data_IF_610323996379
#
_entry.id   IF_610323996379
#
_cell.length_a   1.000
_cell.length_b   1.000
_cell.length_c   1.000
_cell.angle_alpha   90.00
_cell.angle_beta   90.00
_cell.angle_gamma   90.00
#
_symmetry.space_group_name_H-M   'P 1'
#
loop_
_entity.id
_entity.type
_entity.pdbx_description
1 polymer ?
#
# COMPACT_ATOMS: atom_id res chain seq x y z
N UNK A 1 -13.54 90.58 22.35
CA UNK A 1 -14.33 89.52 22.72
C UNK A 1 -14.08 88.45 21.55
N UNK A 2 -14.51 87.26 22.89
CA UNK A 2 -14.45 85.88 22.10
C UNK A 2 -13.43 85.47 21.10
N UNK A 3 -12.59 84.68 21.76
CA UNK A 3 -11.52 84.26 20.63
C UNK A 3 -12.38 82.87 20.61
N UNK A 4 -12.48 82.02 19.07
CA UNK A 4 -12.74 80.71 18.82
C UNK A 4 -11.07 79.89 18.68
N UNK A 5 -10.25 79.23 19.52
CA UNK A 5 -9.77 78.02 19.28
C UNK A 5 -10.41 76.94 18.68
N UNK A 6 -9.68 76.50 17.45
CA UNK A 6 -10.09 75.79 16.71
C UNK A 6 -8.75 74.55 16.69
N UNK A 7 -8.64 73.54 17.43
CA UNK A 7 -8.32 72.17 17.87
C UNK A 7 -8.32 71.57 16.45
N UNK A 8 -7.08 71.53 15.76
CA UNK A 8 -7.03 70.51 14.45
C UNK A 8 -6.32 69.19 15.37
N UNK A 9 -6.88 67.95 15.37
CA UNK A 9 -6.27 66.64 15.88
C UNK A 9 -5.85 65.96 14.34
N UNK A 10 -4.92 65.63 14.45
CA UNK A 10 -3.64 65.07 13.64
C UNK A 10 -3.65 64.00 14.31
N UNK A 11 -4.48 63.07 13.56
CA UNK A 11 -4.88 61.44 13.31
C UNK A 11 -3.36 60.77 12.85
N UNK A 12 -2.40 60.39 13.30
CA UNK A 12 -1.37 59.63 12.90
C UNK A 12 -1.71 58.04 12.56
N UNK A 13 -1.49 57.77 11.79
CA UNK A 13 -1.88 56.63 11.25
C UNK A 13 -0.43 55.74 11.19
N UNK A 14 -0.63 54.91 12.39
CA UNK A 14 0.26 53.90 12.70
C UNK A 14 0.52 52.56 11.68
N UNK A 15 0.96 52.57 9.90
CA UNK A 15 1.13 51.46 9.68
C UNK A 15 1.56 50.24 10.15
N UNK A 16 1.34 49.17 10.91
CA UNK A 16 1.50 48.45 11.98
C UNK A 16 2.29 47.36 10.77
N UNK A 17 3.25 47.16 10.28
CA UNK A 17 4.10 46.82 9.29
C UNK A 17 3.88 45.00 10.19
N UNK A 18 2.69 44.22 9.36
CA UNK A 18 2.88 42.50 9.82
C UNK A 18 4.13 42.01 9.15
N UNK A 19 4.95 41.96 9.82
CA UNK A 19 6.08 40.80 9.39
C UNK A 19 5.53 39.72 9.13
N UNK A 20 5.02 39.49 7.97
CA UNK A 20 4.59 37.98 7.18
C UNK A 20 6.00 36.93 8.03
N UNK A 21 5.48 36.30 9.36
CA UNK A 21 6.76 35.31 10.00
C UNK A 21 6.88 34.32 8.52
N UNK A 22 7.53 33.74 7.89
CA UNK A 22 7.64 32.93 6.83
C UNK A 22 7.38 31.49 7.99
N UNK A 23 5.90 30.99 7.55
CA UNK A 23 5.99 29.88 7.96
C UNK A 23 6.70 28.55 7.69
N UNK A 24 7.88 28.56 8.43
CA UNK A 24 8.71 27.30 8.12
C UNK A 24 7.84 26.24 7.59
N UNK A 25 8.07 25.74 6.41
CA UNK A 25 7.26 24.82 5.85
C UNK A 25 7.08 23.51 7.01
N UNK A 26 6.07 23.18 7.74
CA UNK A 26 5.79 21.61 8.18
C UNK A 26 6.87 20.83 7.63
N UNK A 27 7.71 20.36 8.76
CA UNK A 27 8.36 19.07 8.69
C UNK A 27 7.60 17.82 8.17
N UNK A 28 8.21 17.98 6.75
CA UNK A 28 7.10 16.63 5.62
C UNK A 28 6.77 15.64 7.33
N UNK A 29 5.83 15.23 7.81
CA UNK A 29 4.85 14.64 9.05
C UNK A 29 5.72 13.33 8.30
N UNK A 30 6.52 12.65 9.46
CA UNK A 30 6.54 11.17 9.24
C UNK A 30 5.59 10.53 9.67
N UNK A 31 5.26 9.86 8.20
CA UNK A 31 3.80 9.65 8.16
C UNK A 31 4.07 7.86 8.87
N UNK A 32 4.59 7.96 9.55
CA UNK A 32 4.81 6.13 10.31
C UNK A 32 3.78 6.39 11.51
N UNK A 33 2.56 5.65 11.73
CA UNK A 33 1.57 5.12 10.69
C UNK A 33 0.96 6.39 10.00
N UNK A 34 0.54 6.41 8.98
CA UNK A 34 0.42 7.65 8.31
C UNK A 34 -1.11 8.03 8.89
N UNK A 35 -2.06 7.14 9.45
CA UNK A 35 -2.95 7.44 9.92
C UNK A 35 -2.75 8.39 11.44
N UNK A 36 -1.67 8.54 11.99
CA UNK A 36 -1.71 9.32 13.02
C UNK A 36 -1.29 10.57 12.91
N UNK A 37 -1.61 11.02 11.83
CA UNK A 37 -0.96 12.65 11.19
C UNK A 37 -2.16 12.94 10.80
N UNK A 38 -2.44 13.92 11.41
CA UNK A 38 -3.84 15.07 11.02
C UNK A 38 -3.65 15.20 9.23
N UNK A 39 -3.03 14.50 8.45
CA UNK A 39 -2.95 14.64 7.01
C UNK A 39 -4.26 13.67 6.90
N UNK A 40 -4.36 12.99 7.01
CA UNK A 40 -5.06 11.88 7.59
C UNK A 40 -6.63 12.30 7.06
N UNK A 41 -7.05 13.58 7.90
CA UNK A 41 -8.17 14.09 8.93
C UNK A 41 -8.32 15.53 7.12
N UNK A 42 -7.70 15.46 6.30
CA UNK A 42 -7.86 16.44 5.23
C UNK A 42 -9.80 16.46 4.99
N UNK A 43 -10.22 16.96 5.42
CA UNK A 43 -11.96 17.39 4.58
C UNK A 43 -11.74 17.10 3.33
N UNK A 44 -11.00 16.92 2.41
CA UNK A 44 -11.20 16.64 1.29
C UNK A 44 -11.17 15.56 0.84
N UNK A 45 -10.52 14.71 1.85
CA UNK A 45 -10.40 13.25 1.72
C UNK A 45 -11.28 11.93 2.56
N UNK A 46 -12.53 13.05 3.75
CA UNK A 46 -12.90 12.51 4.78
C UNK A 46 -13.98 10.93 4.18
N UNK A 47 -14.05 11.20 2.92
CA UNK A 47 -14.93 10.21 2.42
C UNK A 47 -14.35 9.25 1.74
N UNK A 48 -12.92 9.12 1.63
CA UNK A 48 -12.42 7.70 1.13
C UNK A 48 -11.21 7.60 2.28
N UNK A 49 -11.15 8.33 3.70
CA UNK A 49 -10.28 7.16 4.78
C UNK A 49 -11.02 6.07 4.89
N UNK A 50 -12.51 6.68 5.34
CA UNK A 50 -13.77 5.19 5.49
C UNK A 50 -13.37 3.74 5.01
N UNK A 51 -12.46 3.20 6.12
CA UNK A 51 -12.41 1.90 5.56
C UNK A 51 -13.54 0.97 5.55
N UNK A 52 -13.12 0.00 4.90
CA UNK A 52 -14.30 -1.33 4.61
C UNK A 52 -13.36 -2.61 5.01
N UNK A 53 -13.54 -3.01 5.67
CA UNK A 53 -12.31 -4.61 5.94
C UNK A 53 -12.01 -5.14 4.73
N UNK A 54 -12.78 -5.02 3.79
CA UNK A 54 -12.64 -5.54 2.04
C UNK A 54 -11.89 -4.71 1.25
N UNK A 55 -11.89 -3.88 1.27
CA UNK A 55 -11.36 -2.90 0.49
C UNK A 55 -10.05 -2.28 1.23
N UNK A 56 -10.15 -1.89 2.49
CA UNK A 56 -8.88 -0.74 2.64
C UNK A 56 -9.19 -1.64 4.32
N UNK A 57 -8.08 -2.13 4.88
CA UNK A 57 -8.13 -2.43 5.68
C UNK A 57 -6.29 -2.38 6.50
N UNK A 58 -6.40 -0.87 6.16
CA UNK A 58 -5.46 -0.36 6.79
C UNK A 58 -4.35 -1.40 8.03
N UNK A 59 -5.38 -1.09 9.28
CA UNK A 59 -5.03 -1.72 10.68
C UNK A 59 -4.76 -3.06 10.98
N UNK A 60 -4.47 -3.59 9.87
CA UNK A 60 -4.53 -5.06 9.66
C UNK A 60 -3.87 -5.74 10.72
N UNK A 61 -3.51 -5.97 11.69
CA UNK A 61 -3.23 -6.35 12.98
C UNK A 61 -4.00 -7.86 12.96
N UNK A 62 -3.33 -8.76 13.65
CA UNK A 62 -4.48 -10.06 13.72
C UNK A 62 -3.33 -10.90 14.76
N UNK A 63 -4.03 -11.59 15.61
CA UNK A 63 -3.63 -12.70 16.32
C UNK A 63 -3.09 -12.35 18.03
N UNK A 64 -1.99 -13.29 18.30
CA UNK A 64 -1.88 -13.18 19.31
C UNK A 64 -0.59 -11.83 19.85
N UNK A 65 -0.71 -10.87 20.52
CA UNK A 65 0.17 -9.88 20.91
C UNK A 65 0.56 -10.52 21.98
N UNK A 66 0.69 -11.16 22.88
CA UNK A 66 0.98 -11.61 24.49
C UNK A 66 2.47 -12.33 24.41
N UNK A 67 2.05 -13.17 23.61
CA UNK A 67 2.68 -14.38 23.70
C UNK A 67 2.86 -15.53 22.58
N UNK A 68 3.19 -15.01 21.37
CA UNK A 68 3.35 -15.56 20.32
C UNK A 68 4.36 -16.16 19.49
N UNK A 69 4.07 -17.49 19.46
CA UNK A 69 5.23 -18.05 18.67
C UNK A 69 5.71 -18.00 17.60
N UNK A 70 5.31 -17.26 16.61
CA UNK A 70 5.09 -16.75 15.53
C UNK A 70 5.19 -15.24 15.38
N UNK A 71 6.08 -14.19 14.60
CA UNK A 71 5.26 -13.24 14.22
C UNK A 71 5.86 -12.88 12.79
N UNK A 72 4.93 -12.45 11.89
CA UNK A 72 5.09 -12.19 10.80
C UNK A 72 4.14 -10.87 10.40
N UNK A 73 5.66 -10.67 9.55
CA UNK A 73 5.56 -8.63 9.19
C UNK A 73 5.36 -8.77 7.49
N UNK A 74 4.16 -9.06 6.94
CA UNK A 74 3.50 -9.34 5.24
C UNK A 74 3.05 -7.55 4.68
N UNK A 75 3.63 -7.64 3.56
CA UNK A 75 3.32 -6.78 2.82
C UNK A 75 1.76 -7.04 2.54
N UNK A 76 1.29 -5.58 2.33
CA UNK A 76 -0.33 -5.21 2.55
C UNK A 76 -0.80 -5.89 1.28
N UNK A 77 -0.43 -5.89 0.23
CA UNK A 77 -1.13 -6.44 -0.74
C UNK A 77 -1.67 -7.90 -0.76
N UNK A 78 -1.66 -9.00 -0.34
CA UNK A 78 -2.46 -10.10 -0.10
C UNK A 78 -2.96 -10.24 1.30
N UNK A 79 -3.71 -9.51 2.23
CA UNK A 79 -3.73 -9.55 3.28
C UNK A 79 -5.17 -10.57 3.64
N UNK A 80 -5.95 -10.37 2.34
CA UNK A 80 -7.27 -11.37 2.47
C UNK A 80 -6.68 -13.42 1.91
N UNK A 81 -5.32 -12.92 1.83
CA UNK A 81 -4.74 -15.04 1.74
C UNK A 81 -4.02 -15.03 3.16
N UNK A 82 -3.89 -14.32 4.25
CA UNK A 82 -3.66 -14.68 5.06
C UNK A 82 -4.00 -15.62 6.52
N UNK A 83 -5.61 -14.99 6.54
CA UNK A 83 -5.99 -15.56 7.72
C UNK A 83 -6.29 -17.32 7.05
N UNK A 84 -6.13 -17.69 5.78
CA UNK A 84 -6.22 -19.08 5.02
C UNK A 84 -4.96 -19.69 5.54
N UNK A 85 -3.98 -19.26 5.20
CA UNK A 85 -2.81 -19.36 5.00
C UNK A 85 -2.15 -20.13 6.30
N UNK A 86 -2.65 -19.09 7.54
CA UNK A 86 -2.27 -19.53 8.90
C UNK A 86 -3.06 -20.04 9.43
N UNK A 87 -4.33 -20.83 9.18
CA UNK A 87 -5.20 -21.47 9.58
C UNK A 87 -4.48 -22.86 9.09
N UNK A 88 -3.96 -22.93 7.33
CA UNK A 88 -3.42 -23.99 7.48
C UNK A 88 -2.05 -24.18 8.08
N UNK A 89 -1.32 -23.18 8.23
CA UNK A 89 -0.02 -23.58 8.55
C UNK A 89 -0.35 -24.20 10.31
N UNK A 90 -1.48 -23.26 11.28
CA UNK A 90 -2.10 -24.26 12.37
C UNK A 90 -2.07 -25.56 12.28
N UNK A 91 -2.90 -25.67 11.41
CA UNK A 91 -3.24 -27.27 10.89
C UNK A 91 -1.88 -28.37 10.51
N UNK A 92 -1.06 -27.73 9.76
CA UNK A 92 0.20 -28.67 9.88
C UNK A 92 1.09 -28.17 10.96
N UNK A 93 0.92 -27.70 12.04
CA UNK A 93 1.99 -27.11 13.00
C UNK A 93 1.03 -26.92 14.19
N UNK A 94 0.20 -28.35 14.95
CA UNK A 94 -0.42 -27.92 15.88
C UNK A 94 -0.51 -26.99 17.44
N UNK A 95 1.17 -27.07 17.33
CA UNK A 95 2.23 -26.46 18.42
C UNK A 95 1.89 -24.60 18.48
N UNK A 96 1.43 -24.21 16.94
CA UNK A 96 1.21 -22.77 16.91
C UNK A 96 -0.57 -22.38 17.14
N UNK A 97 -1.09 -23.23 17.09
CA UNK A 97 -2.66 -23.03 17.14
C UNK A 97 -2.47 -21.98 17.85
N UNK A 98 -3.47 -20.80 17.60
CA UNK A 98 -3.88 -19.54 18.34
C UNK A 98 -2.46 -18.42 19.08
N UNK A 99 -1.36 -18.96 18.52
CA UNK A 99 -0.07 -18.51 19.18
C UNK A 99 0.95 -17.66 17.83
N UNK A 100 -0.08 -17.16 16.68
CA UNK A 100 1.05 -16.78 15.46
C UNK A 100 0.17 -15.31 15.88
N UNK A 101 0.76 -13.89 15.53
CA UNK A 101 0.58 -12.69 15.37
C UNK A 101 1.40 -12.56 14.14
N UNK A 102 -0.37 -11.51 13.46
CA UNK A 102 0.71 -11.27 11.80
C UNK A 102 0.14 -10.17 11.23
N UNK A 103 0.56 -9.19 10.75
CA UNK A 103 0.07 -8.10 10.18
C UNK A 103 0.49 -7.60 8.64
N UNK A 104 -0.95 -7.20 8.02
CA UNK A 104 -0.32 -6.78 6.47
C UNK A 104 -0.47 -5.28 6.23
N UNK A 105 0.59 -4.73 6.69
CA UNK A 105 0.54 -3.33 6.11
C UNK A 105 1.41 -2.95 5.14
N UNK A 106 1.93 -1.55 4.75
CA UNK A 106 2.44 -0.97 3.19
C UNK A 106 4.21 -1.36 3.68
N UNK A 107 5.31 -1.86 2.98
CA UNK A 107 5.74 -2.43 3.70
C UNK A 107 7.19 -1.60 4.23
N UNK A 108 6.85 0.14 3.68
CA UNK A 108 7.52 0.66 4.21
C UNK A 108 7.86 1.07 5.31
N UNK A 109 6.68 0.88 6.40
CA UNK A 109 6.13 1.12 7.60
C UNK A 109 6.37 -0.30 8.03
N UNK A 110 6.39 -1.30 7.73
CA UNK A 110 6.80 -2.65 8.14
C UNK A 110 9.03 -2.53 8.58
N UNK A 111 9.09 -1.71 7.49
CA UNK A 111 10.70 -1.61 7.62
C UNK A 111 11.18 -0.58 8.89
N UNK A 112 10.29 0.12 9.26
CA UNK A 112 10.36 1.49 10.17
C UNK A 112 10.00 0.70 11.34
N UNK A 113 8.92 -0.12 11.25
CA UNK A 113 8.97 -0.71 12.90
C UNK A 113 10.15 -1.93 12.82
N UNK A 114 10.40 -2.54 12.17
CA UNK A 114 11.86 -3.39 12.49
C UNK A 114 12.81 -2.64 12.96
N UNK A 115 13.12 -1.65 12.38
CA UNK A 115 13.95 -0.40 12.71
C UNK A 115 13.86 -0.06 14.23
N UNK A 116 12.48 0.41 14.26
CA UNK A 116 11.93 0.61 15.82
C UNK A 116 12.08 -0.69 16.90
N UNK A 117 12.33 -1.50 16.50
CA UNK A 117 12.80 -2.89 17.75
C UNK A 117 11.53 -3.32 17.53
N UNK A 118 10.10 -3.52 16.75
CA UNK A 118 9.12 -3.94 16.92
C UNK A 118 7.81 -2.84 17.24
N UNK A 119 8.28 -2.04 17.70
CA UNK A 119 7.00 -0.96 18.28
C UNK A 119 6.20 0.10 16.77
N UNK A 120 5.22 -0.45 16.88
CA UNK A 120 4.11 0.37 16.40
C UNK A 120 3.25 0.68 17.20
N UNK A 121 2.71 2.24 16.67
CA UNK A 121 1.51 2.82 17.07
C UNK A 121 0.26 3.06 16.17
N UNK A 122 -0.81 3.08 16.48
CA UNK A 122 -1.98 2.91 15.81
C UNK A 122 -3.14 3.79 16.66
N UNK A 123 -3.71 5.09 16.40
CA UNK A 123 -4.86 5.51 16.80
C UNK A 123 -3.68 6.13 18.34
N UNK A 124 -4.55 5.55 19.31
CA UNK A 124 -4.21 6.13 20.87
C UNK A 124 -3.38 4.44 21.28
N UNK A 125 -3.07 3.66 20.79
CA UNK A 125 -2.19 2.29 20.79
C UNK A 125 -1.49 2.25 20.58
N UNK A 126 -0.37 2.14 21.47
CA UNK A 126 1.14 1.44 21.29
C UNK A 126 1.73 0.27 21.66
N UNK A 127 2.41 -0.78 21.15
CA UNK A 127 3.07 -1.94 21.43
C UNK A 127 4.12 -2.72 20.76
N UNK A 128 4.50 -3.00 20.94
CA UNK A 128 5.86 -3.84 21.03
C UNK A 128 5.46 -5.11 20.45
N UNK A 129 5.84 -5.87 19.20
CA UNK A 129 6.18 -7.38 18.64
C UNK A 129 7.53 -7.33 17.37
N UNK A 130 7.78 -8.39 17.84
CA UNK A 130 9.03 -8.36 17.39
C UNK A 130 9.12 -9.61 16.39
N UNK A 131 9.43 -9.11 14.97
CA UNK A 131 9.08 -10.53 13.47
C UNK A 131 9.76 -11.15 13.65
N UNK A 132 9.51 -11.80 13.43
CA UNK A 132 10.38 -13.38 13.79
C UNK A 132 10.91 -13.66 11.82
N UNK A 133 9.65 -13.55 10.90
CA UNK A 133 9.66 -12.84 9.46
C UNK A 133 9.06 -11.98 8.93
N UNK A 134 9.29 -11.77 7.87
CA UNK A 134 9.30 -10.20 7.10
C UNK A 134 9.04 -11.70 5.49
N UNK A 135 8.05 -10.65 4.99
CA UNK A 135 7.43 -11.06 3.75
C UNK A 135 7.30 -9.85 2.82
N UNK A 136 7.64 -9.78 1.92
CA UNK A 136 7.31 -8.68 0.52
C UNK A 136 7.90 -8.97 -1.15
N UNK A 137 7.93 -7.89 -1.61
CA UNK A 137 8.83 -8.03 -3.06
C UNK A 137 10.23 -8.51 -2.96
N UNK A 138 10.48 -9.51 -3.47
CA UNK A 138 11.76 -10.01 -3.58
C UNK A 138 13.01 -8.69 -3.79
N UNK A 139 12.88 -8.12 -4.26
CA UNK A 139 13.68 -6.96 -4.28
C UNK A 139 14.00 -6.32 -3.37
N UNK A 140 12.94 -5.48 -2.41
CA UNK A 140 13.36 -5.47 -0.97
C UNK A 140 13.37 -6.47 0.09
N UNK A 141 13.34 -7.76 -0.10
CA UNK A 141 13.63 -8.36 1.10
C UNK A 141 15.09 -8.73 0.92
N UNK A 142 15.85 -8.50 -0.77
CA UNK A 142 17.25 -8.87 -0.74
C UNK A 142 18.05 -7.34 -0.26
N UNK A 143 17.05 -6.34 -0.60
CA UNK A 143 17.52 -5.09 0.52
C UNK A 143 17.97 -4.95 1.48
N UNK A 144 16.92 -5.52 2.28
CA UNK A 144 16.95 -5.77 3.45
C UNK A 144 18.02 -6.37 4.35
N UNK A 145 18.05 -7.60 3.59
CA UNK A 145 19.29 -8.80 3.71
C UNK A 145 21.02 -8.02 3.44
N UNK A 146 20.53 -7.64 2.70
CA UNK A 146 22.00 -6.58 2.41
C UNK A 146 22.42 -5.16 3.32
N UNK A 147 20.92 -4.94 4.11
CA UNK A 147 21.68 -4.25 5.37
C UNK A 147 21.35 -4.90 6.41
N UNK A 148 21.75 -6.34 6.46
CA UNK A 148 21.67 -7.14 7.82
C UNK A 148 20.61 -7.19 9.06
N UNK A 149 19.71 -6.70 8.25
CA UNK A 149 17.87 -6.53 8.83
C UNK A 149 17.09 -8.00 8.75
N UNK A 150 17.12 -8.37 7.95
CA UNK A 150 17.08 -9.95 7.84
C UNK A 150 18.32 -10.77 7.29
N UNK A 151 17.77 -12.28 7.65
CA UNK A 151 19.16 -13.31 7.50
C UNK A 151 18.77 -14.57 6.25
N UNK A 152 19.90 -14.68 6.05
CA UNK A 152 19.52 -15.92 5.01
C UNK A 152 19.62 -15.50 3.79
N UNK A 153 19.14 -16.01 2.64
CA UNK A 153 18.50 -15.64 1.54
C UNK A 153 17.27 -16.08 1.45
N UNK A 154 16.80 -15.04 0.36
CA UNK A 154 15.48 -14.62 0.13
C UNK A 154 14.63 -16.02 -0.31
N UNK A 155 13.86 -16.31 0.40
CA UNK A 155 12.98 -17.53 -0.21
C UNK A 155 11.70 -16.91 -1.19
N UNK A 156 11.74 -17.29 -2.19
CA UNK A 156 10.31 -16.61 -3.17
C UNK A 156 9.82 -17.72 -3.09
N UNK A 157 8.42 -17.45 -3.18
CA UNK A 157 7.55 -18.29 -3.27
C UNK A 157 5.91 -18.18 -4.40
N UNK A 158 5.78 -16.87 -4.50
CA UNK A 158 4.92 -16.64 -5.71
C UNK A 158 5.14 -15.46 -6.83
N UNK A 159 4.32 -15.38 -7.37
CA UNK A 159 4.63 -13.94 -8.51
C UNK A 159 2.94 -13.39 -8.47
N UNK A 160 2.81 -12.19 -8.91
CA UNK A 160 1.70 -11.53 -9.54
C UNK A 160 1.69 -10.14 -10.73
N UNK A 161 1.09 -10.16 -11.31
CA UNK A 161 1.05 -9.26 -12.15
C UNK A 161 -0.40 -8.32 -11.97
N UNK A 162 0.05 -7.06 -12.73
CA UNK A 162 -1.16 -5.82 -13.18
C UNK A 162 -1.69 -6.17 -13.06
N UNK A 163 -3.12 -5.12 -13.44
CA UNK A 163 -4.42 -5.62 -14.21
C UNK A 163 -5.22 -4.19 -13.83
N UNK A 164 -6.03 -3.74 -14.53
CA UNK A 164 -6.32 -2.69 -14.74
C UNK A 164 -8.21 -2.99 -13.71
N UNK A 165 -8.42 -2.25 -12.86
CA UNK A 165 -9.78 -2.41 -11.92
C UNK A 165 -10.56 -1.45 -12.72
N UNK A 166 -11.85 -2.02 -13.07
CA UNK A 166 -12.87 -1.25 -13.21
C UNK A 166 -14.36 -1.63 -12.51
N UNK A 167 -15.41 -0.63 -12.63
CA UNK A 167 -16.26 -0.92 -12.07
C UNK A 167 -16.91 -1.74 -12.13
N UNK A 168 -18.14 -2.94 -11.69
CA UNK A 168 -18.27 -3.95 -12.89
C UNK A 168 -19.50 -3.29 -14.37
N UNK A 169 -18.94 -4.12 -14.95
CA UNK A 169 -19.72 -3.81 -16.52
C UNK A 169 -18.91 -2.66 -16.97
N UNK A 170 -17.72 -2.35 -16.51
CA UNK A 170 -16.87 -1.33 -17.19
C UNK A 170 -17.46 -0.41 -18.24
N UNK A 171 -18.26 0.80 -17.52
CA UNK A 171 -19.37 1.33 -18.20
C UNK A 171 -18.25 2.59 -19.12
N UNK A 172 -16.71 2.66 -18.78
CA UNK A 172 -16.00 3.60 -19.81
C UNK A 172 -15.88 2.76 -20.69
N UNK A 173 -15.61 1.24 -21.08
CA UNK A 173 -15.12 0.42 -22.43
C UNK A 173 -13.76 0.49 -22.20
N UNK A 174 -12.96 0.08 -21.03
CA UNK A 174 -11.48 0.55 -20.67
C UNK A 174 -11.15 -1.17 -21.34
N UNK A 175 -10.57 -1.24 -22.33
CA UNK A 175 -9.83 -2.16 -22.70
C UNK A 175 -8.37 -2.52 -22.46
N UNK A 176 -7.71 -1.39 -22.21
CA UNK A 176 -6.39 -1.69 -22.11
C UNK A 176 -5.62 0.09 -21.50
N UNK A 177 -4.23 0.21 -21.19
CA UNK A 177 -3.33 1.09 -20.68
C UNK A 177 -3.52 2.26 -21.32
N UNK A 178 -3.63 1.81 -22.52
CA UNK A 178 -3.99 3.60 -23.76
C UNK A 178 -5.34 4.19 -23.37
N UNK A 179 -6.06 3.19 -22.83
CA UNK A 179 -7.75 4.14 -22.51
C UNK A 179 -7.25 4.81 -20.87
N UNK A 180 -6.50 4.54 -20.23
CA UNK A 180 -5.74 5.44 -19.15
C UNK A 180 -5.74 7.00 -19.36
N UNK A 181 -5.28 7.35 -20.64
CA UNK A 181 -4.79 8.80 -20.91
C UNK A 181 -6.26 9.31 -21.79
N UNK A 182 -7.30 8.77 -21.63
CA UNK A 182 -8.70 9.11 -22.42
C UNK A 182 -9.06 10.52 -21.02
N UNK A 183 -9.70 11.43 -21.66
CA UNK A 183 -10.04 12.71 -21.10
C UNK A 183 -11.42 12.12 -20.26
N UNK A 184 -12.29 11.52 -20.92
CA UNK A 184 -13.64 10.83 -19.90
C UNK A 184 -13.28 9.71 -19.13
N UNK A 185 -11.89 9.47 -18.55
CA UNK A 185 -11.96 8.38 -18.19
C UNK A 185 -11.09 9.16 -16.54
N UNK A 186 -11.77 9.18 -15.08
CA UNK A 186 -10.91 9.76 -14.31
C UNK A 186 -10.46 7.69 -13.36
N UNK A 187 -9.36 8.18 -12.98
CA UNK A 187 -8.62 7.57 -12.22
C UNK A 187 -7.93 7.46 -11.32
N UNK A 188 -7.75 6.30 -10.33
CA UNK A 188 -7.04 5.92 -8.50
C UNK A 188 -5.49 5.08 -8.81
N UNK A 189 -4.99 5.86 -9.02
CA UNK A 189 -3.49 5.59 -8.92
C UNK A 189 -2.54 5.00 -7.66
N UNK A 190 -2.19 4.07 -7.50
CA UNK A 190 -1.04 4.23 -6.50
C UNK A 190 0.45 5.61 -6.58
N UNK A 191 0.40 5.73 -5.23
CA UNK A 191 1.31 6.93 -5.59
C UNK A 191 2.77 6.74 -5.46
N UNK A 192 3.21 7.24 -6.50
CA UNK A 192 4.46 6.83 -6.77
C UNK A 192 5.50 7.46 -5.52
N UNK A 193 5.23 8.21 -4.92
CA UNK A 193 6.36 8.62 -3.99
C UNK A 193 6.50 7.60 -2.59
N UNK A 194 5.41 7.01 -2.59
CA UNK A 194 6.02 6.30 -1.77
C UNK A 194 5.07 4.41 -1.57
N UNK A 195 4.90 4.24 -2.76
CA UNK A 195 4.03 2.85 -2.64
C UNK A 195 4.82 2.43 -4.01
N UNK A 196 5.67 1.21 -3.65
CA UNK A 196 6.52 0.55 -4.94
C UNK A 196 5.48 -0.19 -5.98
N UNK A 197 4.47 -0.58 -5.81
CA UNK A 197 3.80 -0.80 -7.35
C UNK A 197 3.74 0.00 -8.16
N UNK A 198 3.31 1.75 -7.77
CA UNK A 198 3.35 2.47 -8.94
C UNK A 198 4.74 2.62 -9.74
N UNK A 199 5.69 2.19 -9.05
CA UNK A 199 7.07 1.75 -10.62
C UNK A 199 6.90 0.54 -11.12
N UNK A 200 6.49 -0.16 -10.90
CA UNK A 200 5.41 -1.17 -11.84
C UNK A 200 4.88 -0.82 -12.86
N UNK A 201 3.62 0.19 -12.40
CA UNK A 201 2.33 0.45 -13.38
C UNK A 201 3.23 1.36 -14.43
N UNK A 202 4.14 2.56 -14.05
CA UNK A 202 4.98 3.07 -14.70
C UNK A 202 5.58 2.47 -15.95
N UNK A 203 6.49 1.26 -15.43
CA UNK A 203 6.97 0.46 -16.44
C UNK A 203 5.93 0.16 -17.26
N UNK A 204 5.01 -0.39 -16.99
CA UNK A 204 4.46 -1.03 -17.79
C UNK A 204 3.54 -0.09 -18.64
N UNK A 205 3.44 1.17 -18.56
CA UNK A 205 2.52 2.13 -18.83
C UNK A 205 3.64 2.57 -19.99
N UNK A 206 4.89 2.76 -19.94
CA UNK A 206 6.67 2.77 -20.60
C UNK A 206 6.31 1.45 -21.48
N UNK A 207 5.85 0.30 -21.32
CA UNK A 207 5.69 -0.56 -22.15
C UNK A 207 4.21 -0.44 -23.34
N UNK A 208 3.39 -0.09 -22.85
CA UNK A 208 2.12 -0.15 -23.32
C UNK A 208 2.22 1.41 -24.59
N UNK A 209 2.59 2.43 -24.37
CA UNK A 209 2.69 3.83 -24.93
C UNK A 209 4.11 4.86 -24.63
N UNK A 210 5.21 4.27 -24.00
CA UNK A 210 5.82 5.03 -23.93
C UNK A 210 5.81 6.09 -22.43
N UNK A 211 6.96 6.78 -23.02
CA UNK A 211 6.52 8.13 -21.97
C UNK A 211 5.77 8.79 -22.24
N UNK A 212 5.29 8.99 -23.46
CA UNK A 212 4.02 10.00 -23.55
C UNK A 212 2.55 9.58 -22.74
N UNK A 213 2.61 8.18 -22.71
CA UNK A 213 1.19 7.41 -21.76
C UNK A 213 1.59 7.62 -20.29
N UNK A 214 2.49 7.23 -19.69
CA UNK A 214 3.24 7.63 -18.41
C UNK A 214 3.04 8.60 -17.89
N UNK A 215 3.19 9.95 -19.01
CA UNK A 215 3.30 11.59 -18.52
C UNK A 215 2.10 11.76 -18.81
N UNK A 216 0.89 10.95 -19.68
CA UNK A 216 -0.02 11.22 -19.53
C UNK A 216 -1.35 10.88 -18.31
N UNK A 217 -1.13 9.62 -17.91
CA UNK A 217 -1.41 9.22 -16.33
C UNK A 217 -0.65 9.75 -15.22
N UNK A 218 0.29 9.32 -14.74
CA UNK A 218 0.87 10.49 -13.83
C UNK A 218 1.46 11.88 -13.68
N UNK A 219 1.34 12.41 -15.42
CA UNK A 219 1.28 14.16 -15.18
C UNK A 219 0.41 14.76 -15.31
N UNK A 220 -0.08 14.70 -16.45
CA UNK A 220 -1.27 15.39 -16.87
C UNK A 220 -2.55 15.19 -15.96
N UNK A 221 -2.98 14.16 -16.01
CA UNK A 221 -4.41 13.41 -15.33
C UNK A 221 -4.07 13.53 -13.81
N UNK A 222 -3.21 13.97 -13.31
CA UNK A 222 -2.73 13.97 -11.48
C UNK A 222 -2.69 15.88 -11.92
N UNK A 223 -1.82 16.20 -12.13
CA UNK A 223 -1.96 17.90 -12.56
C UNK A 223 -3.51 18.76 -12.61
N UNK A 224 -4.42 18.20 -13.47
CA UNK A 224 -5.97 18.12 -13.56
C UNK A 224 -7.23 17.86 -13.08
N UNK A 225 -6.42 17.08 -11.97
CA UNK A 225 -6.96 16.31 -10.86
C UNK A 225 -8.21 15.60 -11.26
N UNK A 226 -7.43 14.67 -12.53
CA UNK A 226 -8.50 13.56 -13.17
C UNK A 226 -8.16 12.49 -12.58
N UNK A 227 -7.07 12.19 -12.68
CA UNK A 227 -6.60 11.30 -11.52
C UNK A 227 -6.00 11.52 -10.16
N UNK A 228 -6.39 10.90 -9.16
CA UNK A 228 -6.62 10.85 -7.84
C UNK A 228 -5.21 9.55 -7.27
N UNK A 229 -4.39 10.30 -6.68
CA UNK A 229 -3.42 9.07 -6.09
C UNK A 229 -3.44 8.85 -4.57
N UNK A 230 -3.52 7.35 -4.61
CA UNK A 230 -4.14 6.74 -3.39
C UNK A 230 -2.72 7.49 -2.12
N UNK A 231 -2.94 7.51 -0.86
CA UNK A 231 -2.45 8.34 0.05
C UNK A 231 -1.84 7.74 0.81
N UNK A 232 -2.66 6.45 1.18
CA UNK A 232 -1.80 5.23 2.31
C UNK A 232 -1.67 4.30 1.62
N UNK A 233 -2.18 3.40 0.57
CA UNK A 233 -2.21 2.34 0.04
C UNK A 233 -2.65 2.30 -1.62
N UNK A 234 -2.43 1.38 -2.48
CA UNK A 234 -3.27 1.12 -3.51
C UNK A 234 -4.63 0.18 -3.31
N UNK A 235 -4.54 -0.66 -1.97
CA UNK A 235 -6.30 -1.16 -1.84
C UNK A 235 -7.24 0.29 -1.63
N UNK A 236 -6.67 1.30 -1.40
CA UNK A 236 -7.94 2.27 -1.66
C UNK A 236 -8.48 2.39 -2.67
N UNK A 237 -7.84 1.56 -3.81
CA UNK A 237 -8.45 1.85 -5.63
C UNK A 237 -9.65 1.72 -5.55
N UNK A 238 -10.16 -0.03 -5.14
CA UNK A 238 -11.47 -0.19 -5.26
C UNK A 238 -12.84 0.45 -4.45
N UNK A 239 -12.33 1.03 -3.44
CA UNK A 239 -13.13 2.27 -2.50
C UNK A 239 -13.60 3.42 -3.63
N UNK A 240 -12.30 3.98 -3.81
CA UNK A 240 -12.55 5.22 -5.32
C UNK A 240 -13.14 4.52 -6.33
N UNK A 241 -13.21 3.98 -6.90
CA UNK A 241 -14.19 2.88 -7.94
C UNK A 241 -15.36 3.15 -7.01
N UNK A 242 -15.62 2.24 -5.79
CA UNK A 242 -17.17 2.15 -5.52
C UNK A 242 -18.18 3.54 -4.80
N UNK A 243 -16.99 3.94 -4.82
CA UNK A 243 -17.56 6.03 -4.37
C UNK A 243 -17.75 6.58 -5.90
N UNK A 244 -17.69 6.13 -6.60
CA UNK A 244 -17.37 6.85 -8.15
C UNK A 244 -16.33 8.20 -7.90
N UNK A 245 -15.43 7.82 -7.41
CA UNK A 245 -14.46 9.06 -7.56
C UNK A 245 -13.45 8.73 -8.81
N UNK A 246 -13.77 7.48 -8.83
CA UNK A 246 -12.73 7.08 -10.28
C UNK A 246 -13.44 5.94 -11.10
N UNK A 247 -13.21 6.00 -12.23
CA UNK A 247 -13.60 5.03 -13.21
C UNK A 247 -12.98 3.66 -13.45
N UNK A 248 -11.47 4.22 -13.38
CA UNK A 248 -10.46 2.82 -13.12
C UNK A 248 -9.27 3.26 -12.53
N UNK A 249 -8.32 2.03 -12.24
CA UNK A 249 -6.96 1.96 -11.04
C UNK A 249 -6.31 0.72 -11.83
N UNK A 250 -4.92 1.50 -11.77
CA UNK A 250 -4.35 -0.04 -11.91
C UNK A 250 -3.57 -0.61 -10.60
N UNK A 251 -3.83 -2.18 -10.43
CA UNK A 251 -3.38 -2.21 -8.94
C UNK A 251 -2.67 -4.29 -10.08
N UNK A 252 -2.91 -4.70 -8.37
CA UNK A 252 -2.36 -6.11 -8.59
C UNK A 252 -3.20 -6.97 -8.96
N UNK A 253 -3.21 -8.03 -9.99
CA UNK A 253 -4.65 -8.94 -10.06
C UNK A 253 -4.88 -9.33 -9.19
N UNK A 254 -4.34 -9.78 -8.11
CA UNK A 254 -5.06 -10.90 -6.87
C UNK A 254 -6.44 -9.80 -6.50
N UNK A 255 -6.14 -8.57 -6.32
CA UNK A 255 -6.54 -7.45 -5.76
C UNK A 255 -8.02 -7.12 -6.11
N UNK A 256 -8.03 -7.40 -7.37
CA UNK A 256 -9.15 -7.64 -8.47
C UNK A 256 -9.98 -8.46 -8.57
N UNK A 257 -9.51 -10.11 -7.78
CA UNK A 257 -10.15 -10.93 -8.39
C UNK A 257 -10.66 -10.88 -6.75
N UNK A 258 -10.11 -10.57 -5.93
CA UNK A 258 -10.51 -10.79 -4.53
C UNK A 258 -11.66 -9.75 -4.50
N UNK A 259 -11.75 -8.71 -5.02
CA UNK A 259 -12.96 -7.89 -4.89
C UNK A 259 -14.25 -8.68 -5.59
N UNK A 260 -14.05 -9.00 -6.45
CA UNK A 260 -14.61 -9.99 -7.24
C UNK A 260 -15.28 -11.13 -6.82
N UNK A 261 -14.47 -12.07 -5.83
CA UNK A 261 -15.04 -12.83 -4.83
C UNK A 261 -15.78 -12.42 -3.88
N UNK A 262 -15.71 -11.19 -3.15
CA UNK A 262 -16.23 -11.08 -1.90
C UNK A 262 -17.91 -10.16 -2.42
N UNK A 263 -18.29 -9.57 -3.78
CA UNK A 263 -19.08 -9.64 -4.74
C UNK A 263 -18.90 -7.97 -4.65
N UNK A 264 -17.91 -7.41 -4.57
CA UNK A 264 -17.90 -5.94 -4.64
C UNK A 264 -18.25 -5.59 -6.29
N UNK A 265 -18.59 -4.33 -6.32
CA UNK A 265 -18.95 -4.16 -8.21
C UNK A 265 -17.91 -3.57 -8.83
N UNK A 266 -16.65 -4.11 -8.76
CA UNK A 266 -15.62 -4.64 -9.15
C UNK A 266 -15.52 -5.65 -10.31
N UNK A 267 -15.04 -5.04 -11.53
CA UNK A 267 -13.95 -6.31 -12.35
C UNK A 267 -12.73 -5.90 -12.90
N UNK A 268 -12.05 -6.25 -13.49
CA UNK A 268 -10.90 -6.16 -14.11
C UNK A 268 -10.55 -6.30 -15.41
N UNK A 269 -9.32 -5.76 -16.19
CA UNK A 269 -9.40 -6.11 -17.25
C UNK A 269 -7.75 -6.44 -17.21
N UNK A 270 -7.85 -7.47 -18.02
CA UNK A 270 -5.95 -8.12 -18.16
C UNK A 270 -5.14 -6.99 -19.62
N UNK A 271 -4.22 -7.25 -18.35
CA UNK A 271 -2.96 -6.20 -19.03
C UNK A 271 -1.98 -7.26 -19.99
N UNK A 272 -2.24 -7.06 -21.30
CA UNK A 272 -1.22 -7.93 -22.83
C UNK A 272 0.28 -8.50 -21.54
N UNK A 273 0.78 -9.75 -21.73
CA UNK A 273 2.07 -9.97 -20.72
C UNK A 273 2.84 -9.26 -21.12
N UNK A 274 3.22 -8.77 -23.06
CA UNK A 274 4.41 -8.13 -23.31
C UNK A 274 4.31 -6.34 -22.76
N UNK A 275 3.17 -5.87 -22.26
CA UNK A 275 2.94 -4.91 -21.75
C UNK A 275 3.03 -4.36 -20.00
N UNK A 276 2.77 -5.62 -19.66
CA UNK A 276 3.16 -6.23 -17.93
C UNK A 276 3.71 -6.53 -17.67
N UNK A 277 3.89 -5.84 -15.92
CA UNK A 277 4.99 -6.57 -15.35
C UNK A 277 4.77 -7.46 -14.54
N UNK A 278 5.87 -7.89 -13.55
CA UNK A 278 5.83 -9.16 -12.37
C UNK A 278 6.19 -9.07 -11.53
N UNK A 279 5.41 -8.98 -10.04
CA UNK A 279 6.17 -9.18 -9.09
C UNK A 279 6.60 -10.68 -8.71
N UNK A 280 7.60 -10.42 -7.93
CA UNK A 280 8.06 -11.39 -7.20
C UNK A 280 7.99 -11.62 -5.90
N UNK A 281 7.42 -12.48 -4.97
CA UNK A 281 7.04 -12.22 -3.88
C UNK A 281 8.07 -13.57 -2.97
N UNK A 282 8.65 -12.86 -1.79
CA UNK A 282 9.36 -13.43 -1.24
C UNK A 282 9.64 -13.06 0.31
N UNK A 283 10.01 -14.27 1.11
CA UNK A 283 10.08 -14.10 2.59
C UNK A 283 11.82 -14.13 3.17
N UNK A 284 11.99 -13.76 3.91
CA UNK A 284 13.37 -14.18 4.85
C UNK A 284 13.27 -13.91 6.62
N UNK A 285 14.26 -14.85 7.05
CA UNK A 285 14.02 -14.43 8.62
C UNK A 285 14.76 -13.54 9.07
N UNK A 286 13.87 -12.71 10.02
CA UNK A 286 14.45 -11.34 10.54
C UNK A 286 15.58 -11.91 11.53
N UNK A 287 15.98 -10.74 11.22
CA UNK A 287 18.04 -10.79 11.83
C UNK A 287 17.95 -10.89 13.17
N UNK A 288 18.02 -11.36 14.28
CA UNK A 288 17.48 -11.82 15.70
C UNK A 288 16.28 -12.19 15.89
N UNK A 289 15.90 -12.58 15.43
CA UNK A 289 14.41 -13.23 15.35
C UNK A 289 14.27 -13.94 16.65
N UNK A 290 12.94 -13.77 17.33
CA UNK A 290 12.64 -14.43 19.00
C UNK A 290 12.35 -16.12 18.97
N UNK A 291 11.80 -16.17 17.49
CA UNK A 291 11.62 -17.74 17.02
C UNK A 291 12.09 -18.39 16.18
N UNK A 292 13.13 -18.02 15.86
CA UNK A 292 13.92 -18.54 14.38
C UNK A 292 14.08 -19.73 13.40
N UNK A 293 13.16 -21.09 14.37
CA UNK A 293 12.72 -22.14 13.89
C UNK A 293 11.38 -22.09 13.51
N UNK A 294 10.26 -20.93 14.12
CA UNK A 294 9.12 -20.87 13.59
C UNK A 294 8.75 -19.93 12.18
N UNK A 295 9.99 -19.08 12.36
CA UNK A 295 10.44 -18.13 10.83
C UNK A 295 10.52 -19.36 9.75
N UNK A 296 11.58 -20.43 9.83
CA UNK A 296 11.77 -21.16 8.91
C UNK A 296 10.99 -22.18 8.87
N UNK A 297 10.06 -22.44 9.55
CA UNK A 297 8.63 -23.78 9.56
C UNK A 297 7.79 -22.89 8.49
N UNK A 298 7.72 -22.02 8.74
CA UNK A 298 6.92 -20.65 7.98
C UNK A 298 7.19 -20.38 6.32
N UNK A 299 8.57 -20.20 6.60
CA UNK A 299 9.40 -20.18 4.79
C UNK A 299 9.16 -21.60 4.14
N UNK A 300 9.11 -22.67 5.26
CA UNK A 300 8.94 -23.71 4.29
C UNK A 300 7.22 -24.01 3.39
N UNK A 301 6.54 -23.91 4.92
CA UNK A 301 5.31 -23.98 4.46
C UNK A 301 4.42 -22.94 4.08
N UNK A 302 5.30 -21.58 3.39
CA UNK A 302 4.67 -20.92 2.58
C UNK A 302 4.69 -21.64 0.66
N UNK A 303 5.37 -22.43 0.65
CA UNK A 303 6.16 -22.91 -0.62
C UNK A 303 5.50 -23.89 -0.89
N UNK A 304 4.74 -24.81 0.10
CA UNK A 304 4.07 -25.80 0.21
C UNK A 304 2.68 -26.18 -0.70
N UNK A 305 2.59 -27.19 -1.55
CA UNK A 305 1.68 -27.28 -2.76
C UNK A 305 0.37 -26.61 -1.81
N UNK A 306 -0.03 -26.86 -0.20
CA UNK A 306 -1.63 -26.50 -0.38
C UNK A 306 -0.90 -24.62 0.06
N UNK A 307 0.05 -24.01 0.58
CA UNK A 307 -0.36 -22.71 0.93
C UNK A 307 -0.37 -22.05 -0.32
N UNK A 308 0.12 -22.72 -1.68
CA UNK A 308 0.62 -22.29 -3.21
C UNK A 308 -1.13 -22.19 -3.24
N UNK A 309 -1.54 -23.49 -3.09
CA UNK A 309 -2.81 -23.74 -3.21
C UNK A 309 -3.80 -22.29 -3.20
N UNK A 310 -3.80 -22.21 -1.87
CA UNK A 310 -4.45 -20.81 -1.31
C UNK A 310 -3.72 -19.38 -2.01
N UNK A 311 -2.75 -19.33 -2.67
CA UNK A 311 -2.32 -18.00 -3.31
C UNK A 311 -3.07 -18.22 -4.59
N UNK A 312 -3.26 -19.07 -5.24
CA UNK A 312 -3.51 -19.78 -6.72
C UNK A 312 -5.40 -18.89 -6.72
N UNK A 313 -6.23 -19.33 -5.55
CA UNK A 313 -7.20 -18.87 -5.56
C UNK A 313 -7.96 -17.50 -6.08
N UNK A 314 -6.89 -16.62 -5.76
CA UNK A 314 -6.35 -15.29 -5.60
C UNK A 314 -5.24 -14.85 -6.66
N UNK A 315 -5.49 -15.71 -7.92
CA UNK A 315 -4.54 -14.98 -8.90
C UNK A 315 -2.85 -15.78 -9.09
N UNK A 316 -2.17 -15.28 -7.41
CA UNK A 316 -0.94 -15.69 -7.95
C UNK A 316 -0.80 -17.00 -8.39
N UNK A 317 0.60 -16.82 -8.98
CA UNK A 317 0.98 -17.88 -9.46
C UNK A 317 2.81 -18.45 -8.60
N UNK A 318 2.58 -20.12 -8.25
CA UNK A 318 3.80 -20.35 -8.25
C UNK A 318 5.15 -19.72 -8.64
N UNK A 319 6.15 -19.46 -7.46
CA UNK A 319 7.52 -18.78 -8.15
C UNK A 319 7.92 -20.40 -8.94
N UNK A 320 8.50 -19.88 -10.19
CA UNK A 320 9.09 -20.87 -10.74
C UNK A 320 10.56 -20.34 -11.21
N UNK A 321 12.11 -21.10 -10.87
CA UNK A 321 13.22 -20.50 -10.63
C UNK A 321 13.17 -19.89 -12.77
N UNK A 322 14.14 -18.90 -12.02
CA UNK A 322 13.96 -18.22 -14.03
C UNK A 322 12.78 -17.25 -14.70
N UNK A 323 11.45 -17.13 -13.70
CA UNK A 323 10.64 -16.29 -14.07
C UNK A 323 11.42 -14.86 -14.15
N UNK A 324 11.18 -14.31 -15.05
CA UNK A 324 11.25 -12.75 -15.56
C UNK A 324 10.22 -12.16 -14.36
N UNK A 325 11.15 -11.38 -13.21
CA UNK A 325 10.63 -10.23 -12.68
C UNK A 325 10.99 -9.13 -12.66
N UNK A 326 9.89 -8.21 -12.98
CA UNK A 326 10.25 -6.74 -13.30
C UNK A 326 10.50 -6.25 -12.26
N UNK A 327 11.67 -6.21 -11.85
CA UNK A 327 11.96 -5.42 -10.89
C UNK A 327 13.20 -4.51 -10.99
#
# INVERSE_FOLDING_TARGET
MRAKLALTAAAVLAMAAQSGVAQTPAPKANIFPPWQHGANNDALNRGVEFTVPQIDDLADFHGDLTDPKLVLYVGGNYFFAMAPLVQAFEAAHPDYKGRIYWETIPPGLLVEQLKAGGRITSGNMTWTVKADAYLAGLRAVNGLIGQGLLTGAATPYVTNKLTIMVRAGNPKHITSLADLARPDVRLAMPNPEYEGVARQIKASLGKAGGDALDKAVYGSKVADGSAVLTRIHHRQTPLFLMQDVADAGVTWQSEAIFQEQVGNPITHVDIPDAQNTTAIYAGAEVAGAQHPQAARAWLEFIRSPEALSIFERYGFKPYAPGAAGGD
#
